data_IF_161575212862
#
_entry.id   IF_161575212862
#
_cell.length_a   1.000
_cell.length_b   1.000
_cell.length_c   1.000
_cell.angle_alpha   90.00
_cell.angle_beta   90.00
_cell.angle_gamma   90.00
#
_symmetry.space_group_name_H-M   'P 1'
#
loop_
_entity.id
_entity.type
_entity.pdbx_description
1 polymer ?
#
# COMPACT_ATOMS: atom_id res chain seq x y z
N UNK A 1 16.02 -19.15 4.18
CA UNK A 1 14.99 -18.32 4.19
C UNK A 1 14.94 -16.71 4.92
N UNK A 2 14.75 -16.15 3.76
CA UNK A 2 15.22 -14.74 3.94
C UNK A 2 14.64 -13.57 2.88
N UNK A 3 13.18 -14.14 2.30
CA UNK A 3 13.22 -13.40 1.05
C UNK A 3 11.76 -12.58 1.32
N UNK A 4 11.26 -12.47 2.53
CA UNK A 4 10.21 -11.56 2.65
C UNK A 4 10.71 -10.11 3.06
N UNK A 5 11.50 -10.11 3.47
CA UNK A 5 12.39 -8.71 4.15
C UNK A 5 13.38 -7.85 3.13
N UNK A 6 13.13 -8.54 1.36
CA UNK A 6 14.40 -8.16 0.69
C UNK A 6 13.45 -6.29 0.23
N UNK A 7 14.64 -5.72 0.94
CA UNK A 7 14.38 -3.66 0.92
C UNK A 7 14.32 -3.23 -0.89
N UNK A 8 13.74 -2.83 -0.92
CA UNK A 8 12.71 -2.17 -2.66
C UNK A 8 13.83 -0.44 -2.40
N UNK A 9 13.69 -0.14 -3.87
CA UNK A 9 13.86 1.07 -4.56
C UNK A 9 12.65 1.86 -4.27
N UNK A 10 12.48 3.32 -3.99
CA UNK A 10 11.34 4.06 -3.80
C UNK A 10 10.75 3.92 -5.23
N UNK A 11 11.36 4.17 -6.38
CA UNK A 11 10.61 4.41 -7.80
C UNK A 11 9.90 2.47 -8.29
N UNK A 12 9.89 1.77 -7.11
CA UNK A 12 9.57 0.37 -7.53
C UNK A 12 8.13 0.02 -6.41
N UNK A 13 7.85 1.20 -5.97
CA UNK A 13 7.26 1.27 -4.64
C UNK A 13 5.62 2.38 -5.14
N UNK A 14 4.52 2.06 -5.15
CA UNK A 14 3.14 2.76 -5.31
C UNK A 14 2.94 3.43 -4.09
N UNK A 15 2.14 4.48 -4.27
CA UNK A 15 1.83 5.52 -3.16
C UNK A 15 0.15 5.33 -3.26
N UNK A 16 0.13 5.05 -2.06
CA UNK A 16 -1.37 4.67 -1.61
C UNK A 16 -2.33 6.03 -1.58
N UNK A 17 -2.90 5.83 -2.24
CA UNK A 17 -3.83 7.37 -1.97
C UNK A 17 -4.97 7.28 -0.91
N UNK A 18 -5.39 8.57 -0.23
CA UNK A 18 -6.09 8.41 0.90
C UNK A 18 -7.70 8.29 -0.03
N UNK A 19 -7.92 9.11 -1.00
CA UNK A 19 -9.25 9.11 -1.81
C UNK A 19 -9.65 8.07 -1.53
N UNK A 20 -8.82 7.14 -2.16
CA UNK A 20 -9.17 5.67 -2.53
C UNK A 20 -9.84 5.04 -1.27
N UNK A 21 -9.69 5.22 -0.14
CA UNK A 21 -10.55 5.07 0.81
C UNK A 21 -12.07 5.64 1.10
N UNK A 22 -12.13 6.26 0.23
CA UNK A 22 -13.60 6.69 0.11
C UNK A 22 -14.51 6.49 -1.22
N UNK A 23 -14.21 5.42 -1.58
CA UNK A 23 -14.42 4.79 -2.90
C UNK A 23 -15.87 3.89 -2.81
N UNK A 24 -16.96 4.76 -3.79
CA UNK A 24 -17.88 3.88 -3.74
C UNK A 24 -18.51 2.45 -4.08
N UNK A 25 -17.30 2.57 -4.77
CA UNK A 25 -17.63 0.90 -5.57
C UNK A 25 -16.69 -0.37 -4.78
N UNK A 26 -17.46 -1.39 -4.70
CA UNK A 26 -17.26 -2.46 -3.73
C UNK A 26 -17.23 -3.54 -4.67
N UNK A 27 -16.57 -4.40 -4.09
CA UNK A 27 -16.72 -5.86 -4.17
C UNK A 27 -17.66 -7.02 -3.78
N UNK A 28 -18.68 -7.74 -4.12
CA UNK A 28 -18.91 -9.16 -3.06
C UNK A 28 -18.49 -9.45 -2.46
N UNK A 29 -17.55 -10.58 -3.18
CA UNK A 29 -16.16 -11.17 -2.27
C UNK A 29 -15.21 -11.04 -3.48
N UNK A 30 -13.91 -10.96 -3.06
CA UNK A 30 -12.77 -10.89 -3.86
C UNK A 30 -11.69 -11.35 -2.90
N UNK A 31 -10.66 -12.05 -3.48
CA UNK A 31 -9.65 -12.37 -2.42
C UNK A 31 -8.27 -13.16 -3.60
N UNK A 32 -7.24 -12.09 -3.07
CA UNK A 32 -5.96 -11.82 -3.87
C UNK A 32 -4.77 -12.09 -2.78
N UNK A 33 -4.01 -12.72 -3.35
CA UNK A 33 -3.11 -13.98 -2.27
C UNK A 33 -1.92 -13.59 -3.52
N UNK A 34 -0.91 -13.02 -3.49
CA UNK A 34 0.57 -12.25 -3.78
C UNK A 34 1.18 -13.25 -3.79
N UNK A 35 1.83 -13.73 -4.48
CA UNK A 35 3.58 -14.86 -4.94
C UNK A 35 4.86 -12.97 -4.50
N UNK A 36 5.54 -13.28 -4.09
CA UNK A 36 6.55 -12.69 -3.51
C UNK A 36 7.20 -11.63 -4.58
N UNK A 37 7.01 -12.40 -5.94
CA UNK A 37 7.70 -11.38 -6.84
C UNK A 37 6.94 -10.50 -7.43
N UNK A 38 5.90 -10.73 -7.68
CA UNK A 38 4.65 -9.83 -7.87
C UNK A 38 3.67 -9.41 -7.23
N UNK A 39 4.00 -9.23 -6.05
CA UNK A 39 3.30 -8.64 -4.62
C UNK A 39 3.64 -7.03 -4.65
N UNK A 40 2.50 -6.57 -4.79
CA UNK A 40 2.48 -4.97 -4.53
C UNK A 40 3.29 -4.19 -3.45
N UNK A 41 3.83 -3.55 -3.62
CA UNK A 41 4.63 -2.99 -2.69
C UNK A 41 4.13 -1.47 -2.80
N UNK A 42 3.78 -0.90 -1.51
CA UNK A 42 3.39 0.55 -1.22
C UNK A 42 3.92 1.92 -0.50
N UNK A 43 4.57 2.95 -0.86
CA UNK A 43 4.94 4.12 0.31
C UNK A 43 3.78 4.76 0.87
N UNK A 44 4.09 5.56 1.90
CA UNK A 44 3.05 6.33 2.23
C UNK A 44 2.11 6.42 3.05
N UNK A 45 1.47 5.21 2.42
CA UNK A 45 0.29 4.27 3.14
C UNK A 45 -0.49 3.74 1.89
N UNK A 46 -1.80 2.84 2.66
CA UNK A 46 -2.50 2.16 1.66
C UNK A 46 -3.75 2.36 2.51
N UNK A 47 -4.44 2.47 1.38
CA UNK A 47 -6.25 2.68 1.85
C UNK A 47 -7.34 1.50 2.03
N UNK A 48 -7.57 1.47 3.15
CA UNK A 48 -8.38 0.57 3.74
C UNK A 48 -9.87 1.02 3.46
N UNK A 49 -11.14 0.15 3.93
CA UNK A 49 -12.30 1.00 3.65
C UNK A 49 -12.69 1.93 4.67
N UNK A 50 -12.74 3.36 4.18
CA UNK A 50 -13.30 4.13 5.15
C UNK A 50 -12.21 4.51 5.87
N UNK A 51 -11.18 3.76 5.96
CA UNK A 51 -9.64 4.53 6.81
C UNK A 51 -8.88 4.08 6.01
N UNK A 52 -7.38 4.91 6.67
CA UNK A 52 -6.48 4.84 6.13
C UNK A 52 -5.08 4.53 6.57
N UNK A 53 -4.35 3.78 6.23
CA UNK A 53 -2.89 3.25 7.16
C UNK A 53 -1.70 4.05 6.47
N UNK A 54 -1.07 4.61 7.21
CA UNK A 54 0.16 5.50 7.05
C UNK A 54 1.11 4.76 6.74
N UNK A 55 2.31 4.66 6.00
CA UNK A 55 3.31 4.50 6.26
C UNK A 55 4.66 4.88 6.54
N UNK A 56 5.87 4.74 7.10
CA UNK A 56 7.05 5.97 7.94
C UNK A 56 7.20 5.74 6.37
N UNK A 57 8.14 7.33 6.20
CA UNK A 57 8.45 7.59 5.16
C UNK A 57 9.83 6.82 4.36
N UNK A 58 11.07 6.57 5.17
CA UNK A 58 11.61 5.51 4.85
C UNK A 58 11.31 4.05 5.15
N UNK A 59 9.87 3.47 4.76
CA UNK A 59 9.68 2.19 4.75
C UNK A 59 8.42 1.89 3.13
N UNK A 60 8.21 0.98 3.52
CA UNK A 60 7.39 0.43 2.48
C UNK A 60 6.42 -0.66 3.34
N UNK A 61 5.80 -1.12 2.32
CA UNK A 61 5.10 -2.34 2.54
C UNK A 61 4.49 -3.03 1.55
N UNK A 62 5.32 -4.27 1.94
CA UNK A 62 4.98 -5.38 0.97
C UNK A 62 3.42 -5.90 0.72
N UNK A 63 2.73 -6.17 -0.05
CA UNK A 63 0.84 -6.90 0.29
C UNK A 63 0.89 -7.93 -0.09
N UNK A 64 1.04 -8.83 0.68
CA UNK A 64 1.05 -10.45 0.32
C UNK A 64 -0.72 -11.12 0.47
N UNK A 65 -1.75 -10.39 0.86
CA UNK A 65 -2.79 -10.83 0.78
C UNK A 65 -3.72 -9.25 0.91
N UNK A 66 -4.89 -9.64 0.18
CA UNK A 66 -5.64 -8.63 -0.05
C UNK A 66 -7.24 -9.39 0.43
N UNK A 67 -8.15 -9.25 1.15
CA UNK A 67 -9.42 -9.73 0.77
C UNK A 67 -10.79 -8.62 1.29
N UNK A 68 -11.86 -8.27 0.27
CA UNK A 68 -12.81 -7.29 0.26
C UNK A 68 -13.83 -8.24 0.30
N UNK A 69 -15.23 -7.73 1.08
CA UNK A 69 -16.57 -8.86 1.59
C UNK A 69 -17.45 -7.52 1.40
N UNK A 70 -18.79 -8.03 1.08
CA UNK A 70 -19.52 -7.24 1.21
C UNK A 70 -20.77 -8.59 2.43
N UNK A 71 -21.02 -8.18 3.56
CA UNK A 71 -21.84 -8.98 4.49
C UNK A 71 -22.96 -8.89 4.96
N UNK A 72 -23.98 -9.51 4.88
CA UNK A 72 -25.17 -9.07 6.30
C UNK A 72 -25.39 -8.73 7.15
N UNK A 73 -25.78 -8.48 7.99
CA UNK A 73 -26.24 -8.04 9.42
C UNK A 73 -25.75 -9.32 10.41
N UNK A 74 -26.06 -9.85 10.03
CA UNK A 74 -24.89 -11.36 10.47
C UNK A 74 -23.93 -11.70 10.23
N UNK A 75 -23.08 -10.86 9.70
CA UNK A 75 -21.48 -10.93 8.78
C UNK A 75 -20.97 -12.25 8.20
N UNK A 76 -22.31 -12.71 7.42
CA UNK A 76 -22.22 -13.66 6.20
C UNK A 76 -22.08 -12.71 4.78
N UNK A 77 -21.19 -13.97 4.06
CA UNK A 77 -21.28 -13.31 2.38
C UNK A 77 -23.13 -12.52 1.92
N UNK A 78 -22.97 -11.55 1.68
CA UNK A 78 -24.38 -11.16 1.24
C UNK A 78 -24.76 -11.42 -0.15
N UNK A 79 -23.83 -11.35 -0.51
CA UNK A 79 -23.73 -12.08 -2.68
C UNK A 79 -23.52 -13.84 -2.72
N UNK A 80 -23.35 -14.23 -1.91
CA UNK A 80 -22.22 -15.69 -1.94
C UNK A 80 -20.63 -15.06 -2.05
N UNK A 81 -20.62 -15.96 -3.37
CA UNK A 81 -19.05 -15.79 -3.59
C UNK A 81 -18.30 -15.04 -4.86
N UNK A 82 -19.72 -13.95 -4.82
CA UNK A 82 -19.60 -13.16 -6.47
C UNK A 82 -18.58 -12.06 -5.86
N UNK A 83 -17.38 -12.37 -7.12
CA UNK A 83 -16.52 -10.95 -7.52
C UNK A 83 -17.15 -9.27 -8.20
N UNK A 84 -18.64 -9.63 -8.30
CA UNK A 84 -19.46 -8.49 -8.75
C UNK A 84 -19.14 -7.33 -8.25
N UNK A 85 -18.79 -6.46 -8.91
CA UNK A 85 -18.53 -4.80 -8.49
C UNK A 85 -19.92 -4.48 -8.40
N UNK A 86 -20.02 -3.74 -6.90
CA UNK A 86 -21.61 -3.16 -6.67
C UNK A 86 -20.94 -1.57 -6.37
N UNK A 87 -21.81 -0.66 -6.54
CA UNK A 87 -21.88 0.48 -5.69
C UNK A 87 -22.73 1.02 -4.86
N UNK A 88 -21.88 1.56 -3.56
CA UNK A 88 -22.94 1.27 -2.59
C UNK A 88 -23.75 3.04 -2.77
N UNK A 89 -24.96 2.66 -2.22
CA UNK A 89 -26.06 3.99 -2.15
C UNK A 89 -25.28 5.19 -1.54
N UNK A 90 -26.04 6.22 -2.68
CA UNK A 90 -25.66 7.37 -2.14
C UNK A 90 -25.94 7.87 -0.49
N UNK A 91 -24.58 8.94 0.10
CA UNK A 91 -25.08 9.11 1.26
C UNK A 91 -24.56 8.55 2.54
N UNK A 92 -24.38 7.15 1.75
CA UNK A 92 -23.79 5.54 2.86
C UNK A 92 -23.88 5.80 4.32
N UNK A 93 -22.61 7.05 4.00
CA UNK A 93 -21.62 7.21 4.63
C UNK A 93 -22.46 8.23 6.84
N UNK A 94 -23.62 8.54 6.20
CA UNK A 94 -24.42 9.32 7.23
C UNK A 94 -25.40 8.18 8.14
N UNK A 95 -25.69 6.49 7.10
CA UNK A 95 -26.05 6.01 8.08
C UNK A 95 -25.05 4.60 9.06
N UNK A 96 -23.81 5.09 8.50
CA UNK A 96 -22.71 4.16 9.27
C UNK A 96 -22.82 4.27 10.95
N UNK A 97 -23.04 3.13 11.59
CA UNK A 97 -23.17 2.38 12.32
C UNK A 97 -21.86 2.53 13.31
N UNK A 98 -21.22 1.86 12.78
CA UNK A 98 -19.95 1.75 13.53
C UNK A 98 -18.27 1.42 12.51
N UNK A 99 -17.42 1.43 12.34
CA UNK A 99 -16.24 1.62 11.69
C UNK A 99 -15.62 1.00 12.61
N UNK A 100 -14.77 -0.10 12.23
CA UNK A 100 -13.72 -0.37 13.01
C UNK A 100 -12.16 -1.12 12.67
N UNK A 101 -11.21 0.16 12.69
CA UNK A 101 -10.09 -0.78 12.25
C UNK A 101 -8.93 -1.60 13.23
N UNK A 102 -8.84 -2.56 12.79
CA UNK A 102 -7.99 -3.49 14.05
C UNK A 102 -6.64 -3.45 12.86
N UNK A 103 -5.85 -3.43 13.50
CA UNK A 103 -4.29 -3.57 13.27
C UNK A 103 -3.73 -4.59 13.86
N UNK A 104 -3.01 -6.13 13.79
CA UNK A 104 -2.37 -6.93 14.53
C UNK A 104 -1.15 -6.91 13.95
N UNK A 105 -0.11 -7.31 14.90
CA UNK A 105 1.24 -7.42 14.61
C UNK A 105 1.70 -8.73 14.80
N UNK A 106 2.56 -9.45 14.25
CA UNK A 106 3.20 -10.94 14.79
C UNK A 106 3.77 -11.12 15.76
N UNK A 107 3.83 -9.49 16.62
CA UNK A 107 3.98 -9.75 18.44
C UNK A 107 2.65 -10.21 19.23
N UNK A 108 1.72 -10.45 18.60
CA UNK A 108 0.20 -10.16 19.46
C UNK A 108 0.16 -8.79 19.69
N UNK A 109 0.52 -8.17 19.57
CA UNK A 109 0.06 -6.47 19.87
C UNK A 109 -0.89 -5.78 18.50
N UNK A 110 -2.01 -5.79 19.01
CA UNK A 110 -3.29 -5.11 18.65
C UNK A 110 -3.95 -3.82 18.95
N UNK A 111 -3.72 -2.96 17.37
CA UNK A 111 -4.39 -1.19 17.87
C UNK A 111 -5.65 -1.39 17.05
N UNK A 112 -6.43 -0.60 18.30
CA UNK A 112 -7.99 -0.30 17.48
C UNK A 112 -8.47 1.24 17.28
N UNK A 113 -8.79 1.53 15.72
CA UNK A 113 -9.17 2.81 15.45
C UNK A 113 -10.88 2.53 15.22
N UNK A 114 -11.53 3.87 16.04
CA UNK A 114 -12.69 3.93 15.61
C UNK A 114 -13.15 5.25 14.81
N UNK A 115 -14.14 4.30 13.73
CA UNK A 115 -14.73 6.07 12.85
C UNK A 115 -14.56 6.38 11.47
N UNK A 116 -14.86 7.35 10.83
CA UNK A 116 -14.71 7.41 9.58
C UNK A 116 -13.31 8.32 9.68
N UNK A 117 -12.57 8.16 8.20
CA UNK A 117 -11.20 9.03 8.08
C UNK A 117 -10.14 9.03 8.99
N UNK A 118 -10.50 7.97 9.61
CA UNK A 118 -9.09 7.72 10.96
C UNK A 118 -8.36 7.13 10.40
N UNK A 119 -6.93 7.45 10.30
CA UNK A 119 -5.36 6.79 10.20
C UNK A 119 -4.82 5.82 11.34
N UNK A 120 -4.42 4.84 10.84
CA UNK A 120 -3.79 4.10 11.71
C UNK A 120 -2.13 4.11 11.03
N UNK A 121 -0.98 4.89 12.18
CA UNK A 121 0.03 4.47 12.07
C UNK A 121 0.94 3.37 11.73
N UNK A 122 1.87 2.76 11.07
CA UNK A 122 2.85 1.51 11.16
C UNK A 122 3.95 2.05 11.84
N UNK A 123 3.98 3.11 12.28
CA UNK A 123 5.05 4.47 12.48
C UNK A 123 6.09 2.69 13.81
N UNK A 124 5.42 2.41 14.35
CA UNK A 124 5.81 1.29 15.68
C UNK A 124 6.37 -0.18 15.04
N UNK A 125 6.01 -0.43 13.80
CA UNK A 125 6.67 -1.24 13.55
C UNK A 125 7.93 -1.99 12.91
N UNK A 126 8.65 -2.90 13.84
CA UNK A 126 9.75 -3.32 13.67
C UNK A 126 9.76 -4.16 12.24
N UNK A 127 9.92 -4.00 10.75
CA UNK A 127 10.40 -5.08 9.48
C UNK A 127 9.18 -6.39 10.06
N UNK A 128 7.99 -6.20 11.02
CA UNK A 128 7.27 -7.50 10.63
C UNK A 128 6.24 -7.50 10.45
N UNK A 129 5.61 -8.58 10.04
CA UNK A 129 4.15 -9.26 9.34
C UNK A 129 2.82 -8.48 9.97
N UNK A 130 2.34 -7.80 9.28
CA UNK A 130 1.45 -7.18 10.26
C UNK A 130 -0.51 -7.86 9.31
N UNK A 131 -1.67 -7.74 10.44
CA UNK A 131 -2.78 -7.64 9.42
C UNK A 131 -3.71 -6.69 9.53
N UNK A 132 -4.59 -5.69 8.91
CA UNK A 132 -5.09 -4.95 9.28
C UNK A 132 -6.74 -5.29 8.51
N UNK A 133 -7.84 -5.14 9.27
CA UNK A 133 -8.97 -5.49 9.07
C UNK A 133 -9.68 -4.42 9.18
N UNK A 134 -10.35 -3.54 8.24
CA UNK A 134 -11.29 -2.48 8.45
C UNK A 134 -12.99 -3.13 8.35
N UNK A 135 -13.86 -2.98 9.31
CA UNK A 135 -15.06 -3.26 9.05
C UNK A 135 -15.93 -2.17 8.94
N UNK A 136 -16.96 -1.77 8.35
CA UNK A 136 -18.03 -0.48 8.36
C UNK A 136 -19.00 -1.84 8.12
N UNK A 137 -20.40 -1.07 9.55
CA UNK A 137 -22.09 -1.53 9.48
C UNK A 137 -22.66 -0.29 9.90
N UNK A 138 -23.51 -0.66 9.01
CA UNK A 138 -24.52 0.50 8.52
C UNK A 138 -25.69 -0.03 8.59
N UNK A 139 -26.94 0.66 9.04
CA UNK A 139 -28.45 0.72 10.20
C UNK A 139 -29.03 0.24 8.46
N UNK A 140 -28.77 0.51 7.51
CA UNK A 140 -29.49 0.75 6.19
C UNK A 140 -29.03 -0.47 5.25
N UNK A 141 -29.84 -1.09 3.95
CA UNK A 141 -28.95 -1.89 3.05
C UNK A 141 -28.27 -0.61 2.06
N UNK A 142 -26.82 -1.32 1.93
CA UNK A 142 -25.47 -0.43 1.10
C UNK A 142 -25.87 -0.97 0.23
N UNK A 143 -26.16 -1.95 -0.46
CA UNK A 143 -26.59 -2.19 -1.76
C UNK A 143 -27.72 -2.18 -2.64
N UNK A 144 -28.34 -1.86 -3.26
CA UNK A 144 -29.55 -1.91 -3.95
C UNK A 144 -30.04 -3.30 -4.03
N UNK A 145 -31.74 -3.67 -3.90
CA UNK A 145 -32.24 -4.85 -3.69
C UNK A 145 -31.09 -6.06 -3.10
N UNK A 146 -30.38 -5.54 -2.17
CA UNK A 146 -29.81 -6.64 -1.34
C UNK A 146 -30.19 -6.61 -0.03
N UNK A 147 -29.15 -7.34 0.89
CA UNK A 147 -29.39 -7.55 1.99
C UNK A 147 -28.02 -7.28 2.73
N UNK A 148 -27.24 -6.83 1.67
CA UNK A 148 -25.64 -6.63 2.59
C UNK A 148 -26.02 -5.09 2.99
N UNK A 149 -25.45 -5.32 4.32
CA UNK A 149 -24.98 -4.08 5.73
C UNK A 149 -23.87 -3.72 6.10
N UNK A 150 -22.29 -4.52 5.62
CA UNK A 150 -21.47 -4.35 5.99
C UNK A 150 -20.01 -4.22 5.30
N UNK A 151 -19.01 -4.15 4.95
CA UNK A 151 -18.03 -3.96 4.34
C UNK A 151 -17.05 -4.29 4.79
N UNK A 152 -16.30 -5.40 4.79
CA UNK A 152 -14.82 -5.88 5.42
C UNK A 152 -14.14 -5.59 4.63
N UNK A 153 -12.82 -5.19 4.99
CA UNK A 153 -11.74 -5.42 4.14
C UNK A 153 -10.46 -6.17 5.33
N UNK A 154 -9.84 -6.82 4.72
CA UNK A 154 -8.62 -7.21 5.00
C UNK A 154 -7.19 -7.28 4.37
N UNK A 155 -6.47 -6.97 4.89
CA UNK A 155 -4.61 -6.73 4.13
C UNK A 155 -3.77 -7.71 5.00
N UNK A 156 -2.94 -8.28 4.27
CA UNK A 156 -1.74 -8.54 5.09
C UNK A 156 -0.73 -7.97 4.31
N UNK A 157 0.44 -7.86 4.90
CA UNK A 157 1.51 -7.23 4.56
C UNK A 157 3.00 -7.20 5.62
N UNK A 158 4.35 -6.97 5.19
CA UNK A 158 5.49 -7.17 5.86
C UNK A 158 6.25 -5.68 5.60
N UNK A 159 6.23 -5.06 6.64
CA UNK A 159 7.42 -3.56 6.66
C UNK A 159 8.00 -4.29 6.29
N UNK A 160 9.01 -3.20 5.12
CA UNK A 160 10.37 -3.54 4.42
C UNK A 160 11.10 -2.41 4.75
N UNK A 161 12.17 -2.09 4.70
CA UNK A 161 13.23 -1.15 4.38
C UNK A 161 12.76 -0.37 2.42
N UNK A 162 12.76 1.05 2.55
CA UNK A 162 12.76 1.62 1.20
C UNK A 162 13.80 2.48 1.17
N UNK A 163 14.62 2.17 -0.23
CA UNK A 163 15.76 2.98 -0.16
C UNK A 163 15.45 4.05 -1.27
N UNK A 164 15.63 5.86 -1.55
CA UNK A 164 15.27 6.71 -2.44
C UNK A 164 16.30 6.19 -4.12
N UNK A 165 17.62 5.33 -3.81
CA UNK A 165 18.30 5.23 -4.65
C UNK A 165 18.70 3.70 -4.48
N UNK A 166 19.35 2.82 -5.72
CA UNK A 166 20.24 1.99 -5.41
C UNK A 166 21.60 2.20 -4.21
N UNK A 167 21.60 1.31 -2.95
CA UNK A 167 22.24 1.66 -2.07
C UNK A 167 23.71 1.28 -2.69
N UNK A 168 24.03 0.27 -3.37
CA UNK A 168 24.94 -0.43 -4.19
C UNK A 168 25.57 0.65 -5.46
N UNK A 169 24.18 0.92 -5.82
CA UNK A 169 24.81 1.89 -6.95
C UNK A 169 25.28 3.90 -6.92
N UNK A 170 26.75 3.51 -6.57
CA UNK A 170 27.14 4.81 -6.46
C UNK A 170 28.64 4.24 -6.45
N UNK A 171 29.30 4.14 -7.79
CA UNK A 171 30.60 5.25 -8.08
C UNK A 171 29.99 5.48 -9.41
N UNK A 172 29.69 6.27 -10.16
CA UNK A 172 29.81 6.93 -10.99
C UNK A 172 30.82 8.58 -10.37
N UNK A 173 32.56 8.10 -10.63
CA UNK A 173 33.33 9.11 -10.18
C UNK A 173 32.32 10.12 -10.62
N UNK A 174 32.24 11.48 -10.25
CA UNK A 174 32.12 12.85 -10.54
C UNK A 174 32.72 13.31 -11.76
N UNK A 175 32.72 12.78 -13.01
CA UNK A 175 33.83 13.25 -13.61
C UNK A 175 33.78 14.96 -14.11
N UNK A 176 34.70 15.73 -13.35
CA UNK A 176 34.98 16.55 -13.21
C UNK A 176 35.42 17.73 -14.73
N UNK A 177 34.35 17.71 -15.65
CA UNK A 177 34.20 18.25 -17.17
C UNK A 177 35.26 19.15 -17.28
N UNK A 178 35.78 20.06 -16.29
CA UNK A 178 37.03 20.52 -16.11
C UNK A 178 38.41 20.32 -16.72
N UNK A 179 38.14 18.58 -16.87
CA UNK A 179 39.66 17.79 -17.22
C UNK A 179 39.63 17.71 -18.59
N UNK A 180 38.60 17.51 -19.56
CA UNK A 180 38.18 17.21 -20.87
C UNK A 180 39.03 18.24 -21.58
N UNK A 181 39.15 19.52 -21.90
CA UNK A 181 39.60 20.18 -22.82
C UNK A 181 41.03 20.22 -22.17
N UNK A 182 41.75 19.86 -21.61
CA UNK A 182 43.25 19.78 -20.97
C UNK A 182 43.53 18.58 -22.43
N UNK A 183 42.67 17.30 -22.27
CA UNK A 183 43.24 16.21 -23.22
C UNK A 183 43.33 16.37 -24.33
N UNK A 184 42.43 17.24 -25.29
CA UNK A 184 41.72 17.81 -26.54
C UNK A 184 42.81 18.84 -26.87
N UNK A 185 43.53 20.11 -25.94
CA UNK A 185 44.23 20.88 -26.70
C UNK A 185 46.27 19.77 -26.28
N UNK A 186 46.15 18.79 -25.86
CA UNK A 186 47.55 17.65 -25.61
C UNK A 186 47.81 17.25 -27.03
N UNK A 187 46.46 16.69 -27.27
CA UNK A 187 46.45 15.84 -29.20
C UNK A 187 46.94 16.91 -29.87
N UNK A 188 46.63 18.07 -30.04
CA UNK A 188 47.07 19.17 -31.14
C UNK A 188 47.98 19.54 -30.66
N UNK A 189 48.99 19.82 -29.59
CA UNK A 189 50.66 20.31 -29.80
C UNK A 189 51.34 18.92 -30.23
N UNK A 190 50.83 17.48 -30.03
CA UNK A 190 51.59 16.63 -30.47
C UNK A 190 51.50 16.60 -31.65
N UNK A 191 50.15 17.22 -32.44
CA UNK A 191 50.49 16.72 -34.10
C UNK A 191 51.08 18.18 -35.13
N UNK A 192 51.16 19.32 -34.32
CA UNK A 192 52.01 20.14 -34.89
C UNK A 192 53.81 20.61 -35.21
N UNK A 193 54.08 19.09 -34.04
CA UNK A 193 56.03 18.93 -34.16
C UNK A 193 56.12 18.30 -34.69
N UNK A 194 55.38 17.37 -35.15
CA UNK A 194 55.48 16.11 -36.38
C UNK A 194 55.61 16.67 -37.95
N UNK A 195 56.53 17.81 -38.63
CA UNK A 195 56.29 17.56 -39.72
C UNK A 195 57.82 18.66 -40.19
#
# INVERSE_FOLDING_TARGET
PTSVLTSVIRIQTNVGSRSSAFNRVVVGYLVYRYAFSSAPVYRHGYPMYRSYVSIPKDRAVRVSFEEEKLLDDNGKLCLGESAEKRTLVEGIDRSLVELNTTVKYSDGTTLELRGLNSTVSLEDINDQNFEVTSRGRYNVTIVTATNCTQVEKTVRGTMITMYETNPNGASLPNINNKLLPAVIALFAFINVFIY
#
